data_IF_722356305373
#
_entry.id   IF_722356305373
#
_cell.length_a   1.000
_cell.length_b   1.000
_cell.length_c   1.000
_cell.angle_alpha   90.00
_cell.angle_beta   90.00
_cell.angle_gamma   90.00
#
_symmetry.space_group_name_H-M   'P 1'
#
loop_
_entity.id
_entity.type
_entity.pdbx_description
1 polymer ?
#
# COMPACT_ATOMS: atom_id res chain seq x y z
N UNK A 1 35.45 -13.33 -32.73
CA UNK A 1 35.21 -13.41 -31.59
C UNK A 1 34.42 -12.07 -30.96
N UNK A 2 33.82 -12.06 -31.03
CA UNK A 2 32.30 -10.91 -30.61
C UNK A 2 31.14 -11.58 -30.61
N UNK A 3 30.28 -11.79 -29.32
CA UNK A 3 29.01 -12.55 -29.25
C UNK A 3 27.87 -11.62 -29.79
N UNK A 4 27.35 -12.45 -30.51
CA UNK A 4 25.27 -12.25 -31.08
C UNK A 4 24.54 -12.15 -30.18
N UNK A 5 23.82 -11.02 -29.82
CA UNK A 5 22.67 -10.83 -29.19
C UNK A 5 21.15 -10.55 -30.51
N UNK A 6 20.45 -11.93 -30.33
CA UNK A 6 19.23 -11.87 -30.59
C UNK A 6 19.30 -12.78 -31.78
N UNK A 7 18.96 -14.12 -31.50
CA UNK A 7 18.38 -14.96 -32.26
C UNK A 7 17.53 -15.34 -31.48
N UNK A 8 16.04 -15.03 -31.44
CA UNK A 8 14.83 -15.10 -30.39
C UNK A 8 13.83 -14.69 -31.26
N UNK A 9 13.08 -14.74 -32.22
CA UNK A 9 12.02 -14.37 -33.44
C UNK A 9 11.70 -15.68 -34.08
N UNK A 10 10.69 -16.53 -33.38
CA UNK A 10 9.94 -17.34 -33.49
C UNK A 10 9.33 -17.29 -35.20
N UNK A 11 10.09 -17.42 -36.86
CA UNK A 11 9.32 -17.43 -37.82
C UNK A 11 8.42 -18.15 -37.82
N UNK A 12 7.07 -17.62 -37.94
CA UNK A 12 5.99 -18.34 -37.90
C UNK A 12 5.83 -18.02 -39.90
N UNK A 13 6.51 -18.08 -40.80
CA UNK A 13 6.51 -17.90 -42.34
C UNK A 13 5.63 -19.11 -42.64
N UNK A 14 4.10 -18.54 -42.66
CA UNK A 14 3.08 -18.51 -43.95
C UNK A 14 2.31 -17.41 -44.37
N UNK A 15 2.02 -16.71 -43.50
CA UNK A 15 1.55 -14.73 -43.62
C UNK A 15 2.85 -13.55 -43.47
N UNK A 16 2.82 -12.82 -44.06
CA UNK A 16 3.67 -11.76 -43.66
C UNK A 16 3.30 -10.67 -42.94
N UNK A 17 2.84 -11.88 -41.46
CA UNK A 17 2.36 -10.64 -40.78
C UNK A 17 3.39 -10.50 -39.26
N UNK A 18 3.47 -9.03 -39.04
CA UNK A 18 4.65 -8.90 -37.96
C UNK A 18 3.46 -9.28 -36.39
N UNK A 19 3.74 -9.58 -35.63
CA UNK A 19 3.34 -9.46 -34.74
C UNK A 19 3.52 -8.05 -32.92
N UNK A 20 4.55 -7.69 -33.07
CA UNK A 20 5.01 -6.92 -32.84
C UNK A 20 6.22 -5.82 -33.35
N UNK A 21 5.94 -3.96 -33.57
CA UNK A 21 7.41 -3.47 -34.26
C UNK A 21 7.56 -2.40 -32.77
N UNK A 22 9.04 -2.48 -32.98
CA UNK A 22 9.56 -1.76 -31.15
C UNK A 22 9.70 -0.64 -32.30
N UNK A 23 8.98 0.41 -31.73
CA UNK A 23 9.95 2.02 -31.92
C UNK A 23 10.82 2.23 -30.47
N UNK A 24 11.85 3.04 -30.64
CA UNK A 24 12.53 4.01 -29.70
C UNK A 24 12.99 5.06 -30.33
N UNK A 25 11.81 6.19 -29.21
CA UNK A 25 11.98 7.63 -29.75
C UNK A 25 13.23 8.05 -28.69
N UNK A 26 13.91 9.00 -29.46
CA UNK A 26 14.90 9.94 -28.28
C UNK A 26 14.60 10.93 -27.34
N UNK A 27 13.71 11.52 -27.69
CA UNK A 27 12.74 12.30 -27.20
C UNK A 27 11.76 11.68 -26.19
N UNK A 28 11.52 11.39 -24.85
CA UNK A 28 10.38 11.68 -24.04
C UNK A 28 9.02 12.52 -24.54
N UNK A 29 9.12 13.39 -24.25
CA UNK A 29 8.27 14.53 -24.79
C UNK A 29 7.87 14.64 -26.50
N UNK A 30 8.26 13.77 -27.27
CA UNK A 30 7.46 13.54 -28.74
C UNK A 30 6.99 12.62 -28.30
N UNK A 31 7.30 11.18 -27.43
CA UNK A 31 6.58 10.37 -27.78
C UNK A 31 5.35 9.63 -27.76
N UNK A 32 4.31 10.50 -27.17
CA UNK A 32 2.95 10.72 -27.81
C UNK A 32 2.33 11.06 -28.70
N UNK A 33 3.12 12.51 -29.31
CA UNK A 33 3.00 12.56 -30.40
C UNK A 33 3.36 11.66 -31.52
N UNK A 34 4.63 11.35 -31.19
CA UNK A 34 5.02 9.59 -32.79
C UNK A 34 4.32 8.76 -32.37
N UNK A 35 3.45 8.08 -31.36
CA UNK A 35 2.32 7.33 -31.23
C UNK A 35 1.38 7.71 -31.93
N UNK A 36 0.53 8.78 -32.32
CA UNK A 36 -0.12 9.56 -33.08
C UNK A 36 0.35 9.51 -34.49
N UNK A 37 1.32 9.86 -34.69
CA UNK A 37 1.73 10.10 -36.17
C UNK A 37 2.05 9.29 -36.95
N UNK A 38 2.48 7.63 -35.95
CA UNK A 38 2.76 6.39 -36.18
C UNK A 38 1.17 6.08 -36.68
N UNK A 39 0.52 5.94 -35.53
CA UNK A 39 -1.22 5.38 -35.69
C UNK A 39 -1.54 5.94 -37.09
N UNK A 40 -1.90 7.62 -37.64
CA UNK A 40 -2.22 8.57 -38.40
C UNK A 40 -1.97 7.74 -39.96
N UNK A 41 -0.38 7.09 -39.90
CA UNK A 41 0.34 6.98 -41.35
C UNK A 41 -0.37 5.90 -41.45
N UNK A 42 -0.11 4.85 -40.64
CA UNK A 42 -0.64 3.13 -40.48
C UNK A 42 -2.44 2.85 -41.05
N UNK A 43 -3.25 3.77 -40.39
CA UNK A 43 -3.94 4.21 -40.94
C UNK A 43 -4.20 4.98 -42.55
N UNK A 44 -3.85 5.44 -42.77
CA UNK A 44 -4.01 5.79 -43.62
C UNK A 44 -3.17 4.74 -45.19
N UNK A 45 -2.37 4.63 -44.54
CA UNK A 45 -0.98 3.34 -45.51
C UNK A 45 -2.10 1.90 -45.38
N UNK A 46 -2.98 1.71 -45.06
CA UNK A 46 -3.49 0.56 -44.36
C UNK A 46 -5.20 0.71 -45.25
N UNK A 47 -5.43 2.47 -45.47
CA UNK A 47 -6.91 2.57 -45.73
C UNK A 47 -8.17 1.97 -44.69
N UNK A 48 -7.54 2.04 -42.99
CA UNK A 48 -8.19 1.64 -42.55
C UNK A 48 -8.77 2.48 -41.42
N UNK A 49 -9.65 2.30 -40.74
CA UNK A 49 -10.71 3.41 -39.48
C UNK A 49 -10.45 2.77 -38.31
N UNK A 50 -10.92 3.87 -37.41
CA UNK A 50 -10.66 3.29 -35.95
C UNK A 50 -11.36 1.97 -35.68
N UNK A 51 -12.37 1.64 -36.25
CA UNK A 51 -13.51 0.38 -36.19
C UNK A 51 -13.02 -0.67 -37.06
N UNK A 52 -12.01 -0.47 -38.06
CA UNK A 52 -11.65 -2.02 -38.73
C UNK A 52 -10.03 -2.21 -38.44
N UNK A 53 -9.67 -0.99 -37.83
CA UNK A 53 -8.40 -1.22 -37.35
C UNK A 53 -7.40 -2.40 -37.12
N UNK A 54 -6.74 -3.35 -37.13
CA UNK A 54 -5.84 -5.01 -36.92
C UNK A 54 -4.70 -4.59 -36.50
N UNK A 55 -4.35 -3.01 -35.66
CA UNK A 55 -2.95 -2.70 -35.02
C UNK A 55 -3.40 -2.33 -33.69
N UNK A 56 -2.61 -1.96 -32.79
CA UNK A 56 -2.52 -0.89 -31.45
C UNK A 56 -0.93 -0.22 -31.15
N UNK A 57 -1.54 1.01 -31.74
CA UNK A 57 0.03 1.56 -31.30
C UNK A 57 0.05 1.93 -29.73
N UNK A 58 1.12 1.33 -28.86
CA UNK A 58 1.05 2.11 -27.63
C UNK A 58 2.84 2.23 -26.85
N UNK A 59 2.74 3.15 -25.91
CA UNK A 59 3.89 3.60 -25.57
C UNK A 59 3.98 2.81 -24.43
N UNK A 60 5.55 2.70 -23.57
CA UNK A 60 5.85 1.87 -22.42
C UNK A 60 5.49 3.04 -21.66
N UNK A 61 5.91 3.99 -21.89
CA UNK A 61 5.36 5.08 -20.49
C UNK A 61 4.07 4.86 -20.61
N UNK A 62 3.07 5.25 -21.39
CA UNK A 62 1.49 4.81 -20.66
C UNK A 62 1.03 3.55 -20.17
N UNK A 63 1.51 2.63 -20.10
CA UNK A 63 1.47 1.25 -19.55
C UNK A 63 2.51 1.59 -18.30
N UNK A 64 3.07 1.94 -17.59
CA UNK A 64 4.24 2.06 -16.67
C UNK A 64 2.97 3.33 -15.96
N UNK A 65 2.55 4.66 -16.37
CA UNK A 65 1.92 5.66 -16.04
C UNK A 65 0.46 4.37 -15.56
N UNK A 66 -0.48 3.99 -16.18
CA UNK A 66 -1.24 2.75 -15.94
C UNK A 66 -0.88 1.99 -14.85
N UNK A 67 -0.17 1.45 -14.67
CA UNK A 67 0.68 0.56 -13.68
C UNK A 67 0.81 0.87 -12.38
N UNK A 68 1.24 2.74 -12.48
CA UNK A 68 1.48 3.89 -11.23
C UNK A 68 0.76 4.37 -11.10
N UNK A 69 -0.69 4.39 -11.50
CA UNK A 69 -1.50 4.97 -10.97
C UNK A 69 -2.57 3.49 -10.47
N UNK A 70 -3.02 2.87 -10.46
CA UNK A 70 -3.03 1.50 -10.09
C UNK A 70 -2.65 1.34 -9.11
N UNK A 71 -1.43 1.12 -8.76
CA UNK A 71 -0.82 1.00 -7.62
C UNK A 71 -0.59 1.96 -6.41
N UNK A 72 -0.87 3.29 -7.44
CA UNK A 72 -0.97 4.34 -6.19
C UNK A 72 -2.41 4.34 -5.77
N UNK A 73 -3.33 3.85 -6.66
CA UNK A 73 -4.62 4.20 -6.05
C UNK A 73 -4.85 2.84 -5.00
N UNK A 74 -4.07 1.96 -5.51
CA UNK A 74 -4.14 0.37 -4.09
C UNK A 74 -3.54 0.62 -3.02
N UNK A 75 -2.01 1.93 -3.09
CA UNK A 75 -1.64 2.46 -1.88
C UNK A 75 -2.41 2.87 -1.16
N UNK A 76 -3.30 3.91 -1.26
CA UNK A 76 -4.05 4.71 -0.93
C UNK A 76 -5.30 4.11 -0.22
N UNK A 77 -5.84 3.17 -0.71
CA UNK A 77 -7.04 2.42 -0.35
C UNK A 77 -6.37 1.69 0.90
N UNK A 78 -5.37 1.01 0.84
CA UNK A 78 -4.48 -0.01 1.95
C UNK A 78 -4.63 0.68 3.13
N UNK A 79 -3.38 2.15 2.51
CA UNK A 79 -3.49 3.59 3.60
C UNK A 79 -4.72 3.79 4.49
N UNK A 80 -6.19 4.20 3.80
CA UNK A 80 -7.14 4.08 4.51
C UNK A 80 -7.60 3.17 5.24
N UNK A 81 -8.00 2.14 5.28
CA UNK A 81 -7.66 0.47 5.71
C UNK A 81 -7.24 0.68 7.28
N UNK A 82 -5.47 0.79 7.12
CA UNK A 82 -4.83 1.15 8.04
C UNK A 82 -5.09 1.96 8.73
N UNK A 83 -5.18 3.48 8.43
CA UNK A 83 -5.78 4.65 9.57
C UNK A 83 -7.17 3.93 10.49
N UNK A 84 -8.36 3.39 9.74
CA UNK A 84 -9.33 2.64 10.54
C UNK A 84 -8.92 1.99 11.16
N UNK A 85 -8.14 1.14 10.88
CA UNK A 85 -7.85 -0.35 11.82
C UNK A 85 -6.95 0.31 13.16
N UNK A 86 -6.34 0.97 12.92
CA UNK A 86 -5.58 2.28 13.90
C UNK A 86 -6.13 2.97 14.90
N UNK A 87 -7.48 3.18 14.59
CA UNK A 87 -8.45 3.97 15.32
C UNK A 87 -9.25 2.85 16.23
N UNK A 88 -9.82 1.94 15.58
CA UNK A 88 -10.27 1.22 15.77
C UNK A 88 -9.34 0.16 17.17
N UNK A 89 -8.65 -0.30 16.90
CA UNK A 89 -7.64 -0.54 18.11
C UNK A 89 -7.12 0.37 19.16
N UNK A 90 -6.97 1.68 18.97
CA UNK A 90 -6.81 2.34 19.81
C UNK A 90 -8.07 2.77 20.68
N UNK A 91 -9.20 3.09 20.13
CA UNK A 91 -10.85 2.87 21.15
C UNK A 91 -10.54 1.23 21.55
N UNK A 92 -10.41 0.17 21.34
CA UNK A 92 -10.53 -0.83 22.02
C UNK A 92 -9.63 -1.04 23.32
N UNK A 93 -8.23 -0.32 23.02
CA UNK A 93 -7.43 -0.67 24.59
C UNK A 93 -7.63 0.45 25.26
N UNK A 94 -8.49 1.70 24.97
CA UNK A 94 -8.99 3.01 25.86
C UNK A 94 -10.04 2.46 26.55
N UNK A 95 -11.18 1.30 26.18
CA UNK A 95 -12.10 0.79 26.81
C UNK A 95 -11.55 -0.22 27.62
N UNK A 96 -10.90 -1.08 27.37
CA UNK A 96 -10.15 -1.87 28.59
C UNK A 96 -8.74 -0.98 29.51
N UNK A 97 -8.59 0.14 28.84
CA UNK A 97 -8.09 0.55 30.12
C UNK A 97 -9.36 1.25 30.98
N UNK A 98 -9.93 1.87 30.51
CA UNK A 98 -10.82 2.73 31.34
C UNK A 98 -12.06 1.67 32.34
N UNK A 99 -11.84 0.74 31.91
CA UNK A 99 -12.44 -0.31 32.69
C UNK A 99 -11.74 -0.62 34.04
N UNK A 100 -10.23 -0.90 33.39
CA UNK A 100 -9.41 -1.21 34.85
C UNK A 100 -9.36 -0.11 35.68
N UNK A 101 -9.40 0.94 35.23
CA UNK A 101 -9.29 2.04 36.04
C UNK A 101 -10.78 2.25 37.19
N UNK A 102 -11.64 2.02 36.77
CA UNK A 102 -13.20 2.16 37.31
C UNK A 102 -12.72 0.47 38.21
N UNK A 103 -12.45 -0.51 37.59
CA UNK A 103 -12.57 -1.64 39.14
C UNK A 103 -11.21 -1.31 40.18
N UNK A 104 -9.96 -0.52 39.94
CA UNK A 104 -9.44 -0.37 41.02
C UNK A 104 -9.32 1.16 41.93
N UNK A 105 -10.31 1.85 41.41
CA UNK A 105 -11.23 3.01 42.13
C UNK A 105 -12.06 2.30 42.97
N UNK A 106 -12.65 1.17 42.84
CA UNK A 106 -13.73 0.44 43.64
C UNK A 106 -12.84 -0.18 44.44
N UNK A 107 -12.06 -0.44 44.25
CA UNK A 107 -10.75 -1.38 45.30
C UNK A 107 -10.46 -0.39 46.19
N UNK A 108 -9.76 0.51 45.92
CA UNK A 108 -9.02 1.67 46.69
C UNK A 108 -10.52 2.41 47.39
N UNK A 109 -11.49 2.58 46.94
CA UNK A 109 -12.94 3.29 48.06
C UNK A 109 -12.71 1.96 49.20
N UNK A 110 -12.82 0.63 49.04
CA UNK A 110 -13.11 -0.65 49.90
C UNK A 110 -11.76 0.08 50.57
N UNK A 111 -10.74 0.10 50.37
CA UNK A 111 -9.24 -0.27 51.49
C UNK A 111 -9.25 1.28 52.12
N UNK A 112 -10.04 2.62 51.72
CA UNK A 112 -10.37 3.85 52.52
C UNK A 112 -10.97 3.55 53.57
N UNK A 113 -12.48 3.16 53.37
CA UNK A 113 -13.46 2.23 54.30
C UNK A 113 -13.03 1.72 55.59
N UNK A 114 -11.95 0.69 54.95
CA UNK A 114 -11.20 0.01 56.27
C UNK A 114 -10.39 0.87 56.55
N UNK A 115 -9.86 1.99 56.95
CA UNK A 115 -9.28 2.86 57.51
C UNK A 115 -7.50 2.95 56.88
N UNK A 116 -6.44 2.37 55.55
CA UNK A 116 -5.62 2.29 55.26
C UNK A 116 -5.38 3.62 54.24
N UNK A 117 -3.80 4.10 54.99
CA UNK A 117 -3.48 5.73 54.71
C UNK A 117 -3.57 5.75 53.41
N UNK A 118 -3.45 6.74 53.60
CA UNK A 118 -3.22 7.53 51.79
C UNK A 118 -1.94 7.27 51.47
N UNK A 119 -1.07 6.99 52.23
CA UNK A 119 0.61 6.77 51.87
C UNK A 119 0.87 5.53 51.38
N UNK A 120 0.24 4.41 51.91
CA UNK A 120 -0.18 3.14 51.35
C UNK A 120 -1.11 2.90 50.82
N UNK A 121 -2.06 3.56 50.31
CA UNK A 121 -2.55 3.44 48.67
C UNK A 121 -1.41 4.28 47.58
N UNK A 122 -0.85 5.14 48.03
CA UNK A 122 0.06 5.82 47.29
C UNK A 122 1.61 4.72 46.89
N UNK A 123 1.78 3.98 47.62
CA UNK A 123 2.74 2.95 47.51
C UNK A 123 2.23 1.67 46.74
N UNK A 124 1.65 2.01 46.98
CA UNK A 124 0.24 0.56 45.96
C UNK A 124 0.84 0.94 44.66
N UNK A 125 -0.02 2.25 44.89
CA UNK A 125 -0.83 2.79 43.28
C UNK A 125 0.49 2.87 42.80
N UNK A 126 1.66 3.61 42.64
CA UNK A 126 2.90 3.69 42.05
C UNK A 126 3.20 2.34 41.40
N UNK A 127 3.26 1.47 42.65
CA UNK A 127 3.64 -0.26 41.79
C UNK A 127 2.91 -0.77 40.84
N UNK A 128 1.34 -0.31 41.32
CA UNK A 128 0.30 -1.23 39.68
C UNK A 128 0.59 -0.35 38.39
N UNK A 129 0.62 1.79 38.87
CA UNK A 129 1.00 2.21 37.64
C UNK A 129 2.38 1.82 36.88
N UNK A 130 3.02 1.64 37.49
CA UNK A 130 4.41 0.79 36.96
C UNK A 130 4.45 -0.66 36.13
N UNK A 131 3.87 -1.58 36.44
CA UNK A 131 3.15 -2.32 35.79
C UNK A 131 2.12 -2.47 35.01
N UNK A 132 1.40 -1.37 34.93
CA UNK A 132 0.35 -1.49 33.94
C UNK A 132 1.28 -0.26 32.60
N UNK A 133 1.66 0.50 33.15
CA UNK A 133 2.81 1.32 32.27
C UNK A 133 3.36 0.39 31.44
N UNK A 134 4.23 -1.08 31.88
CA UNK A 134 5.28 -1.65 31.18
C UNK A 134 4.60 -2.41 30.31
N UNK A 135 3.11 -2.94 30.91
CA UNK A 135 2.33 -3.95 30.44
C UNK A 135 1.59 -3.30 28.96
N UNK A 136 1.22 -2.01 28.94
CA UNK A 136 0.94 -1.17 27.95
C UNK A 136 1.88 -1.25 26.92
N UNK A 137 3.38 -0.57 27.37
CA UNK A 137 4.42 -0.58 26.16
C UNK A 137 4.33 -1.49 25.21
N UNK A 138 4.24 -3.06 26.62
CA UNK A 138 4.64 -4.46 25.22
C UNK A 138 3.12 -4.56 24.93
N UNK A 139 1.71 -4.29 24.89
CA UNK A 139 0.69 -4.49 23.89
C UNK A 139 1.33 -3.94 22.86
N UNK A 140 1.37 -2.13 23.54
CA UNK A 140 1.48 -1.79 22.22
C UNK A 140 2.93 -1.65 20.67
N UNK A 141 3.75 -2.34 21.71
CA UNK A 141 5.14 -2.30 20.96
C UNK A 141 4.76 -4.37 20.35
N UNK A 142 3.60 -4.83 20.69
CA UNK A 142 3.40 -5.84 20.25
C UNK A 142 2.62 -5.71 19.04
N UNK A 143 1.57 -4.49 19.03
CA UNK A 143 0.42 -4.34 17.78
C UNK A 143 1.41 -3.65 16.99
N UNK A 144 2.45 -2.70 16.95
CA UNK A 144 2.92 -1.80 16.15
C UNK A 144 4.10 -2.70 15.67
N UNK A 145 4.58 -4.27 15.98
CA UNK A 145 5.67 -5.45 15.60
C UNK A 145 4.23 -5.58 14.11
N UNK A 146 3.02 -5.87 14.78
CA UNK A 146 2.18 -7.25 14.18
C UNK A 146 1.91 -6.30 13.39
N UNK A 147 1.82 -4.85 12.85
CA UNK A 147 1.23 -4.14 11.54
C UNK A 147 2.57 -3.83 10.69
N UNK A 148 3.88 -3.40 11.49
CA UNK A 148 4.96 -3.43 10.87
C UNK A 148 5.11 -5.11 9.70
N UNK A 149 4.71 -5.88 10.15
CA UNK A 149 5.09 -7.19 9.40
C UNK A 149 3.95 -7.70 8.24
N UNK A 150 3.04 -6.76 8.44
CA UNK A 150 1.76 -7.02 7.27
C UNK A 150 2.30 -6.35 5.86
N UNK A 151 3.03 -4.95 6.39
CA UNK A 151 3.59 -3.73 5.58
C UNK A 151 5.06 -4.08 5.42
#
# INVERSE_FOLDING_TARGET
>A
MTPDPARGISEDIETGEYDSIGFIVEDEAEVDQTVDRVEDNLMDSRSVTEDTQDFSVTSLGSQLDQITNITTTLNYFIAGIAAISLLVGAVGIANTMYMSVMERTKEIGTLKALGTTRREILRISKIYDRHLGVFLIDIYRLFISQFSNIF
#
